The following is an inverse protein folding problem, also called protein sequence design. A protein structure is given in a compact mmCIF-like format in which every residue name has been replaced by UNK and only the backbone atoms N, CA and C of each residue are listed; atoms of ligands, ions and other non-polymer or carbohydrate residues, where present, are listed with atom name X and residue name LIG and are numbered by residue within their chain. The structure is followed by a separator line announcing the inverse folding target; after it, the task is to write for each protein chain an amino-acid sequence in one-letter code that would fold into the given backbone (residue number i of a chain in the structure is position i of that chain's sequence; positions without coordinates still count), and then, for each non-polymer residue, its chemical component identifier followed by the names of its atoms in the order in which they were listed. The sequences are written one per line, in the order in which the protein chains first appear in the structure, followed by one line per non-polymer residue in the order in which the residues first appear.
data_IF_045870317002
#
_entry.id   IF_045870317002
#
_cell.length_a   1.000
_cell.length_b   1.000
_cell.length_c   1.000
_cell.angle_alpha   90.00
_cell.angle_beta   90.00
_cell.angle_gamma   90.00
#
_symmetry.space_group_name_H-M   'P 1'
#
loop_
_entity.id
_entity.type
_entity.pdbx_description
1 polymer ?
#
# COMPACT_ATOMS: atom_id res chain seq x y z
N UNK A 1 11.14 -5.82 6.88
CA UNK A 1 9.67 -5.83 7.16
C UNK A 1 9.28 -4.36 7.24
N UNK A 2 7.69 -4.49 7.14
CA UNK A 2 6.62 -3.28 6.68
C UNK A 2 6.58 -2.22 8.12
N UNK A 3 6.43 -1.45 8.00
CA UNK A 3 6.35 -0.96 9.52
C UNK A 3 4.73 -0.56 9.86
N UNK A 4 4.07 -0.45 10.93
CA UNK A 4 2.74 -0.54 11.05
C UNK A 4 1.97 0.72 10.10
N UNK A 5 2.50 1.69 9.90
CA UNK A 5 1.92 2.84 8.89
C UNK A 5 2.11 2.26 7.20
N UNK A 6 3.54 1.67 7.15
CA UNK A 6 3.45 1.04 5.95
C UNK A 6 2.07 -0.21 5.71
N UNK A 7 2.26 -0.67 6.68
CA UNK A 7 1.22 -2.08 6.29
C UNK A 7 -0.24 -1.56 6.00
N UNK A 8 -0.64 -0.61 7.29
CA UNK A 8 -1.97 -0.05 6.49
C UNK A 8 -1.68 1.03 5.44
N UNK A 9 -1.08 1.53 4.45
CA UNK A 9 -1.02 1.83 3.57
C UNK A 9 -1.28 0.27 2.73
N UNK A 10 -0.72 -0.46 2.94
CA UNK A 10 -0.45 -1.50 1.92
C UNK A 10 -1.67 -2.42 1.57
N UNK A 11 -2.48 -2.37 3.07
CA UNK A 11 -3.61 -3.00 2.95
C UNK A 11 -4.46 -2.34 2.10
N UNK A 12 -4.73 -0.98 2.39
CA UNK A 12 -5.44 -0.08 1.78
C UNK A 12 -5.10 0.02 0.17
N UNK A 13 -4.10 0.39 -0.61
CA UNK A 13 -3.75 -0.11 -1.51
C UNK A 13 -3.70 -1.06 -2.20
N UNK A 14 -3.84 -2.23 -1.69
CA UNK A 14 -4.33 -3.34 -2.14
C UNK A 14 -5.31 -3.98 -2.53
N UNK A 15 -6.48 -3.16 -1.28
CA UNK A 15 -7.78 -2.96 -1.51
C UNK A 15 -8.75 -2.27 -2.55
N UNK A 16 -7.90 -1.70 -3.50
CA UNK A 16 -7.91 -0.42 -4.45
C UNK A 16 -8.57 0.57 -4.04
N UNK A 17 -8.25 1.07 -2.47
CA UNK A 17 -8.07 2.56 -1.96
C UNK A 17 -7.25 3.30 -2.66
N UNK A 18 -7.74 4.46 -3.46
CA UNK A 18 -6.97 5.32 -3.90
C UNK A 18 -5.83 6.34 -2.99
N UNK A 19 -4.39 6.17 -3.93
CA UNK A 19 -4.07 7.37 -2.33
C UNK A 19 -4.77 8.59 -1.83
N UNK A 20 -5.13 9.17 -2.55
CA UNK A 20 -6.05 10.80 -1.68
C UNK A 20 -7.20 10.32 -0.93
N UNK A 21 -7.77 8.60 -0.92
CA UNK A 21 -8.22 8.36 -0.05
C UNK A 21 -7.67 7.77 1.22
N UNK A 22 -6.45 7.28 0.93
CA UNK A 22 -5.62 6.66 2.24
C UNK A 22 -5.09 8.07 2.90
N UNK A 23 -4.70 9.44 2.09
CA UNK A 23 -4.66 10.10 3.24
C UNK A 23 -5.38 11.00 3.53
N UNK A 24 -6.83 10.75 3.21
CA UNK A 24 -7.96 11.51 3.70
C UNK A 24 -8.22 10.39 5.44
N UNK A 25 -8.33 9.16 5.45
CA UNK A 25 -8.69 8.63 6.03
C UNK A 25 -7.32 8.06 7.11
N UNK A 26 -6.62 8.29 6.84
CA UNK A 26 -4.99 8.02 7.59
C UNK A 26 -4.48 9.80 8.37
N UNK A 27 -5.18 11.12 7.42
CA UNK A 27 -4.88 12.35 7.80
C UNK A 27 -3.09 12.55 7.69
N UNK A 28 -2.73 12.46 6.10
CA UNK A 28 -1.97 12.11 5.63
C UNK A 28 -2.10 12.90 4.70
N UNK A 29 -1.00 13.78 3.48
CA UNK A 29 -0.83 13.91 2.29
C UNK A 29 -1.16 12.96 1.19
N UNK A 30 -1.60 12.48 0.20
CA UNK A 30 -1.44 12.06 -1.03
C UNK A 30 -0.28 11.76 -1.39
N UNK A 31 1.03 12.91 -1.10
CA UNK A 31 2.53 12.50 -1.87
C UNK A 31 2.85 12.00 -0.51
N UNK A 32 2.69 11.47 0.82
CA UNK A 32 3.34 11.11 1.66
C UNK A 32 2.86 9.52 1.60
N UNK A 33 1.80 9.45 1.12
CA UNK A 33 0.91 7.88 0.91
C UNK A 33 1.84 7.30 -0.60
N UNK A 34 1.87 7.97 -1.39
CA UNK A 34 3.09 7.79 -2.43
C UNK A 34 4.14 7.60 -1.77
N UNK A 35 4.66 8.30 -1.35
CA UNK A 35 6.21 7.95 -0.27
C UNK A 35 5.91 6.63 0.24
N UNK A 36 5.11 6.27 0.76
CA UNK A 36 5.11 4.83 1.59
C UNK A 36 4.98 3.69 0.03
N UNK A 37 4.06 4.28 -0.44
CA UNK A 37 3.86 2.93 -1.48
C UNK A 37 4.93 2.57 -2.45
N UNK A 38 6.16 3.70 -2.36
CA UNK A 38 7.10 3.74 -3.41
C UNK A 38 7.85 2.55 -2.42
N UNK A 39 8.35 2.55 -1.30
CA UNK A 39 9.01 1.83 -0.15
C UNK A 39 8.41 0.71 0.19
N UNK A 40 7.54 0.57 0.16
CA UNK A 40 6.29 -0.94 -0.32
C UNK A 40 6.89 -1.64 -0.91
N UNK A 41 6.76 -1.24 -2.48
CA UNK A 41 7.19 -1.75 -3.32
C UNK A 41 8.22 -2.01 -3.67
N UNK A 42 9.42 -0.95 -3.21
CA UNK A 42 11.26 -1.72 -2.71
C UNK A 42 11.22 -2.56 -1.97
N UNK A 43 10.37 -2.54 -1.14
CA UNK A 43 10.76 -3.62 0.07
C UNK A 43 10.08 -5.31 -0.30
N UNK A 44 9.06 -5.20 -1.21
CA UNK A 44 8.42 -6.57 -1.90
C UNK A 44 9.53 -6.60 -3.19
N UNK A 45 10.09 -6.06 -3.95
CA UNK A 45 10.23 -6.32 -5.34
C UNK A 45 9.87 -6.17 -5.72
N UNK A 46 8.74 -5.07 -5.81
CA UNK A 46 6.99 -5.63 -7.15
C UNK A 46 7.66 -3.81 -7.26
N UNK A 47 6.89 -3.97 -8.26
CA UNK A 47 6.37 -2.63 -9.53
C UNK A 47 5.79 -1.63 -9.44
N UNK A 48 4.82 -2.56 -9.41
CA UNK A 48 3.19 -1.66 -9.96
C UNK A 48 2.33 -2.22 -8.56
N UNK A 49 0.93 -0.95 -8.20
CA UNK A 49 -0.14 -1.59 -7.36
C UNK A 49 -0.93 -2.16 -7.91
N UNK A 50 -0.64 -3.22 -8.77
CA UNK A 50 -1.42 -4.32 -9.57
C UNK A 50 -0.59 -5.47 -8.73
N UNK A 51 1.15 -5.50 -9.21
CA UNK A 51 1.92 -6.28 -8.24
C UNK A 51 1.32 -6.64 -6.91
N UNK A 52 0.86 -5.46 -6.32
CA UNK A 52 1.33 -5.09 -4.51
C UNK A 52 -0.27 -6.34 -4.54
N UNK A 53 -1.69 -5.77 -5.00
CA UNK A 53 -2.78 -6.39 -5.06
C UNK A 53 -2.86 -7.80 -5.35
N UNK A 54 -1.83 -8.65 -6.10
CA UNK A 54 -1.75 -9.94 -6.65
C UNK A 54 -0.57 -10.75 -5.37
N UNK A 55 0.53 -9.51 -5.01
CA UNK A 55 1.06 -10.42 -3.61
C UNK A 55 0.24 -10.45 -2.69
N UNK A 56 -0.53 -9.44 -2.67
CA UNK A 56 -1.76 -9.71 -1.39
C UNK A 56 -2.44 -10.98 -1.23
N UNK A 57 -3.39 -11.11 -2.50
CA UNK A 57 -4.06 -12.15 -2.46
C UNK A 57 -3.45 -13.59 -2.86
N UNK A 58 -2.53 -13.48 -3.54
CA UNK A 58 -1.17 -14.98 -3.33
C UNK A 58 -0.85 -15.09 -1.75
N UNK A 59 -0.76 -13.99 -1.25
CA UNK A 59 -0.10 -14.57 0.04
C UNK A 59 -1.18 -14.57 1.29
N UNK A 60 -2.62 -14.83 0.92
CA UNK A 60 -3.96 -14.86 2.04
C UNK A 60 -4.00 -13.60 2.97
N UNK A 61 -3.67 -12.30 2.06
CA UNK A 61 -3.71 -10.79 2.90
C UNK A 61 -4.79 -10.38 2.84
N UNK A 62 -5.54 -10.44 1.48
CA UNK A 62 -6.90 -10.06 1.44
C UNK A 62 -7.75 -11.13 0.24
N UNK A 63 -8.68 -10.60 0.36
CA UNK A 63 -9.49 -11.65 -0.71
C UNK A 63 -9.66 -11.18 -2.02
#
# INVERSE_FOLDING_TARGET
MLSQREFQVFFKLAGGISPTEIGTELNISSKTVSTYRMRILEKKSLKTTADLTYYAIKNGLIE
#
